data_IF_610719967129
#
_entry.id   IF_610719967129
#
_cell.length_a   1.000
_cell.length_b   1.000
_cell.length_c   1.000
_cell.angle_alpha   90.00
_cell.angle_beta   90.00
_cell.angle_gamma   90.00
#
_symmetry.space_group_name_H-M   'P 1'
#
loop_
_entity.id
_entity.type
_entity.pdbx_description
1 polymer ?
#
# COMPACT_ATOMS: atom_id res chain seq x y z
N UNK A 1 -10.81 23.54 2.67
CA UNK A 1 -10.94 22.73 2.67
C UNK A 1 -9.42 22.16 2.58
N UNK A 2 -8.55 21.39 3.78
CA UNK A 2 -7.38 21.28 3.29
C UNK A 2 -6.98 19.34 3.04
N UNK A 3 -6.55 19.81 2.33
CA UNK A 3 -6.52 18.37 1.77
C UNK A 3 -4.88 18.03 3.22
N UNK A 4 -5.90 17.46 3.80
CA UNK A 4 -4.96 16.26 4.39
C UNK A 4 -4.27 14.90 3.93
N UNK A 5 -3.07 15.45 3.85
CA UNK A 5 -1.56 14.45 3.69
C UNK A 5 -1.74 13.50 4.10
N UNK A 6 -2.47 12.38 3.89
CA UNK A 6 -2.17 11.29 4.33
C UNK A 6 -0.71 10.70 3.95
N UNK A 7 -0.15 10.48 5.30
CA UNK A 7 1.77 10.23 5.40
C UNK A 7 1.44 8.93 5.20
N UNK A 8 1.53 8.31 3.82
CA UNK A 8 1.52 7.25 3.50
C UNK A 8 2.95 6.65 3.90
N UNK A 9 2.90 5.78 5.37
CA UNK A 9 4.36 4.90 6.09
C UNK A 9 4.70 4.30 5.07
N UNK A 10 5.62 4.26 4.48
CA UNK A 10 5.82 3.54 3.60
C UNK A 10 6.17 2.56 3.62
N UNK A 11 5.39 1.65 3.71
CA UNK A 11 5.39 0.06 3.86
C UNK A 11 6.08 -0.40 2.51
N UNK A 12 7.41 -1.18 2.60
CA UNK A 12 7.98 -1.30 1.59
C UNK A 12 7.28 -2.23 0.94
N UNK A 13 6.68 -1.90 -0.73
CA UNK A 13 5.99 -2.91 -1.20
C UNK A 13 6.55 -3.92 -2.36
N UNK A 14 6.68 -4.82 -1.87
CA UNK A 14 7.86 -5.79 -2.97
C UNK A 14 6.33 -6.31 -3.44
N UNK A 15 7.16 -6.84 -5.13
CA UNK A 15 6.51 -7.38 -6.69
C UNK A 15 6.28 -8.65 -5.73
N UNK A 16 4.34 -9.33 -5.98
CA UNK A 16 4.31 -10.67 -6.24
C UNK A 16 4.68 -11.99 -6.34
N UNK A 17 5.08 -11.10 -7.54
CA UNK A 17 5.94 -12.39 -8.80
C UNK A 17 7.53 -12.41 -8.50
N UNK A 18 8.10 -11.64 -8.47
CA UNK A 18 9.99 -11.61 -8.11
C UNK A 18 10.13 -11.55 -6.76
N UNK A 19 9.32 -10.60 -5.85
CA UNK A 19 9.55 -10.23 -4.20
C UNK A 19 10.71 -9.02 -4.95
N UNK A 20 11.01 -8.43 -6.56
CA UNK A 20 11.37 -7.32 -6.09
C UNK A 20 11.37 -5.96 -4.94
N UNK A 21 12.02 -5.15 -4.84
CA UNK A 21 11.53 -3.70 -4.12
C UNK A 21 11.48 -2.82 -5.23
N UNK A 22 11.89 -3.27 -6.35
CA UNK A 22 11.89 -1.85 -7.31
C UNK A 22 10.83 -1.89 -8.23
N UNK A 23 9.65 -1.36 -7.78
CA UNK A 23 8.71 -1.19 -8.03
C UNK A 23 8.20 0.05 -7.69
N UNK A 24 6.99 0.92 -8.97
CA UNK A 24 6.93 1.99 -9.15
C UNK A 24 5.05 1.97 -8.85
N UNK A 25 4.27 3.10 -8.23
CA UNK A 25 3.30 3.30 -7.83
C UNK A 25 2.59 3.99 -9.43
N UNK A 26 1.72 3.06 -9.81
CA UNK A 26 1.01 3.85 -11.19
C UNK A 26 -0.49 4.25 -11.01
N UNK A 27 -1.41 3.74 -9.93
CA UNK A 27 -2.53 3.99 -9.58
C UNK A 27 -2.73 4.27 -8.10
N UNK A 28 -3.18 5.11 -7.99
CA UNK A 28 -3.85 4.73 -6.13
C UNK A 28 -5.70 4.34 -6.94
N UNK A 29 -5.83 4.09 -7.24
CA UNK A 29 -7.25 2.74 -7.31
C UNK A 29 -6.83 2.23 -8.11
N UNK A 30 -7.22 0.86 -8.12
CA UNK A 30 -6.81 -0.44 -9.46
C UNK A 30 -8.35 -0.59 -9.57
N UNK A 31 -8.97 -1.68 -10.31
CA UNK A 31 -9.66 -2.12 -10.53
C UNK A 31 -11.02 -2.28 -9.70
N UNK A 32 -10.67 -2.05 -7.98
CA UNK A 32 -11.50 -2.35 -6.55
C UNK A 32 -10.80 -1.26 -6.20
N UNK A 33 -12.12 -0.52 -4.99
CA UNK A 33 -11.67 0.75 -4.62
C UNK A 33 -10.75 0.59 -3.38
N UNK A 34 -10.28 -0.50 -2.84
CA UNK A 34 -9.68 -0.88 -2.11
C UNK A 34 -8.19 -1.10 -2.45
N UNK A 35 -7.66 -1.14 -3.90
CA UNK A 35 -6.35 -1.66 -3.84
C UNK A 35 -5.61 -0.51 -4.72
N UNK A 36 -4.31 -0.67 -4.80
CA UNK A 36 -3.15 0.04 -5.36
C UNK A 36 -2.64 -0.28 -6.28
N UNK A 37 -2.38 0.15 -7.53
CA UNK A 37 -1.39 -0.30 -8.48
C UNK A 37 -0.13 -0.52 -8.41
N UNK A 38 0.83 -1.18 -8.71
CA UNK A 38 2.05 -0.89 -8.86
C UNK A 38 2.66 -1.76 -10.42
N UNK A 39 3.99 -1.18 -10.43
CA UNK A 39 4.56 -2.31 -12.15
C UNK A 39 5.57 -2.23 -11.43
N UNK A 40 6.33 -3.40 -11.13
CA UNK A 40 7.53 -3.93 -11.12
C UNK A 40 8.48 -3.63 -12.33
N UNK A 41 9.73 -3.11 -12.04
CA UNK A 41 10.62 -2.73 -12.71
C UNK A 41 11.38 -3.85 -13.40
N UNK A 42 11.52 -4.80 -12.26
CA UNK A 42 12.71 -5.79 -12.56
C UNK A 42 11.66 -7.06 -13.09
N UNK A 43 10.60 -7.57 -13.56
CA UNK A 43 10.03 -8.51 -13.94
C UNK A 43 8.66 -7.58 -15.19
N UNK A 44 8.41 -6.65 -15.02
CA UNK A 44 7.88 -5.86 -15.79
C UNK A 44 6.09 -6.18 -15.76
N UNK A 45 6.14 -6.78 -14.63
CA UNK A 45 4.36 -7.14 -14.38
C UNK A 45 3.75 -6.05 -13.84
N UNK A 46 2.29 -5.87 -13.92
CA UNK A 46 1.44 -5.04 -13.01
C UNK A 46 0.72 -6.19 -12.04
N UNK A 47 1.23 -5.32 -10.94
CA UNK A 47 0.17 -6.51 -9.56
C UNK A 47 -1.02 -5.06 -8.86
N UNK A 48 -1.27 -5.54 -8.02
CA UNK A 48 -2.49 -4.62 -6.99
C UNK A 48 -2.17 -5.30 -6.11
N UNK A 49 -1.95 -3.86 -4.49
CA UNK A 49 -2.09 -4.47 -3.27
C UNK A 49 -3.17 -3.57 -3.06
N UNK A 50 -3.78 -4.86 -1.85
CA UNK A 50 -5.04 -4.45 -0.96
C UNK A 50 -4.72 -3.70 -0.05
N UNK A 51 -5.38 -2.36 -0.13
CA UNK A 51 -5.56 -1.07 1.20
C UNK A 51 -5.72 -2.00 2.12
N UNK A 52 -5.58 -2.82 3.18
CA UNK A 52 -5.60 -3.54 4.68
C UNK A 52 -5.46 -1.84 5.41
N UNK A 53 -6.76 -1.82 6.09
CA UNK A 53 -6.88 -1.03 6.98
C UNK A 53 -6.43 -2.07 8.45
N UNK A 54 -5.16 -1.84 8.79
CA UNK A 54 -4.66 -2.48 10.28
C UNK A 54 -5.78 -1.38 10.88
N UNK A 55 -6.68 -2.24 11.32
CA UNK A 55 -8.05 -1.60 12.42
C UNK A 55 -6.99 -1.57 13.87
N UNK A 56 -7.02 0.20 13.87
CA UNK A 56 -6.38 0.69 14.96
C UNK A 56 -6.28 0.06 16.10
N UNK A 57 -5.51 -1.03 16.08
CA UNK A 57 -5.03 -1.79 17.67
C UNK A 57 -4.01 -1.18 18.56
N UNK A 58 -4.19 0.21 18.64
CA UNK A 58 -4.38 1.25 19.70
C UNK A 58 -4.62 1.75 21.07
N UNK A 59 -6.25 1.29 20.72
CA UNK A 59 -6.94 1.10 21.67
C UNK A 59 -6.79 0.02 22.84
N UNK A 60 -6.08 -0.10 23.33
CA UNK A 60 -4.95 -1.23 25.27
C UNK A 60 -4.37 -1.14 25.16
N UNK A 61 -3.31 0.10 25.51
CA UNK A 61 -2.26 0.41 26.14
C UNK A 61 -3.07 1.24 27.46
N UNK A 62 -3.55 0.87 28.49
CA UNK A 62 -4.24 1.78 29.51
C UNK A 62 -5.50 1.11 30.29
N UNK A 63 -5.29 0.14 30.70
CA UNK A 63 -6.16 -0.42 32.00
C UNK A 63 -4.77 -1.01 33.25
N UNK A 64 -5.06 0.32 33.98
CA UNK A 64 -4.12 0.39 35.42
C UNK A 64 -4.31 -1.27 36.26
#
# INVERSE_FOLDING_TARGET
MELLQVSDKTALVECSFCSSTNVEKISSFGTAQLVRQYYCNNCNSVFEYIRWQESADERMKGVE
#
